data_IF_314009082738
#
_entry.id   IF_314009082738
#
_cell.length_a   1.000
_cell.length_b   1.000
_cell.length_c   1.000
_cell.angle_alpha   90.00
_cell.angle_beta   90.00
_cell.angle_gamma   90.00
#
_symmetry.space_group_name_H-M   'P 1'
#
loop_
_entity.id
_entity.type
_entity.pdbx_description
1 polymer ?
#
# COMPACT_ATOMS: atom_id res chain seq x y z
N UNK A 1 -11.09 -28.73 25.01
CA UNK A 1 -11.11 -29.47 24.16
C UNK A 1 -10.62 -27.72 23.53
N UNK A 2 -9.22 -27.78 22.90
CA UNK A 2 -9.32 -26.84 22.06
C UNK A 2 -9.15 -26.80 20.57
N UNK A 3 -10.46 -26.33 20.28
CA UNK A 3 -10.67 -25.95 18.99
C UNK A 3 -9.20 -26.16 18.10
N UNK A 4 -8.71 -26.68 17.03
CA UNK A 4 -7.42 -26.65 15.94
C UNK A 4 -7.62 -25.23 15.91
N UNK A 5 -6.61 -24.24 15.91
CA UNK A 5 -6.75 -22.70 15.64
C UNK A 5 -6.41 -23.26 13.68
N UNK A 6 -7.16 -22.60 13.27
CA UNK A 6 -7.15 -22.67 11.85
C UNK A 6 -5.42 -22.09 11.22
N UNK A 7 -4.73 -23.14 10.10
CA UNK A 7 -3.30 -22.45 9.71
C UNK A 7 -3.92 -20.49 9.24
N UNK A 8 -3.21 -19.60 9.94
CA UNK A 8 -2.67 -18.18 10.06
C UNK A 8 -2.29 -18.22 8.48
N UNK A 9 -3.32 -17.27 7.45
CA UNK A 9 -3.10 -17.25 6.25
C UNK A 9 -1.78 -15.98 6.15
N UNK A 10 -1.06 -16.35 5.27
CA UNK A 10 0.36 -15.70 5.06
C UNK A 10 -0.29 -14.07 5.39
N UNK A 11 0.54 -13.18 4.93
CA UNK A 11 -0.16 -11.62 5.24
C UNK A 11 0.79 -11.14 4.11
N UNK A 12 0.37 -10.46 3.18
CA UNK A 12 0.75 -9.81 2.35
C UNK A 12 0.47 -8.02 2.91
N UNK A 13 1.32 -7.14 2.65
CA UNK A 13 1.50 -6.16 2.90
C UNK A 13 0.93 -5.26 2.02
N UNK A 14 0.00 -3.95 1.96
CA UNK A 14 -0.33 -2.71 0.58
C UNK A 14 0.33 -1.77 1.63
N UNK A 15 0.70 -1.02 0.85
CA UNK A 15 1.07 1.01 0.81
C UNK A 15 -0.31 1.67 0.54
N UNK A 16 -0.73 2.50 0.79
CA UNK A 16 -1.78 3.01 0.34
C UNK A 16 -1.85 3.83 -1.06
N UNK A 17 -1.15 5.00 -0.39
CA UNK A 17 -0.65 6.09 -1.28
C UNK A 17 0.57 5.75 -2.70
N UNK A 18 -0.02 5.47 -3.83
CA UNK A 18 0.41 4.91 -5.31
C UNK A 18 0.37 3.26 -4.87
N UNK A 19 -0.41 2.98 -4.49
CA UNK A 19 -0.65 1.09 -4.50
C UNK A 19 -2.06 1.40 -4.57
N UNK A 20 -2.82 1.61 -3.94
CA UNK A 20 -4.59 1.57 -3.41
C UNK A 20 -4.80 2.59 -4.20
N UNK A 21 -4.49 3.88 -3.89
CA UNK A 21 -4.75 5.24 -4.16
C UNK A 21 -3.98 5.64 -5.30
N UNK A 22 -4.43 6.19 -6.27
CA UNK A 22 -3.21 6.26 -7.07
C UNK A 22 -2.54 7.06 -7.02
N UNK A 23 -2.50 8.36 -6.26
CA UNK A 23 -1.43 9.16 -5.69
C UNK A 23 -0.99 10.43 -6.63
N UNK A 24 -1.96 10.75 -7.40
CA UNK A 24 -1.70 11.81 -9.11
C UNK A 24 -1.71 13.29 -8.28
N UNK A 25 -2.38 13.44 -7.32
CA UNK A 25 -2.53 14.54 -6.61
C UNK A 25 -1.07 14.56 -5.75
N UNK A 26 -0.42 13.57 -5.25
CA UNK A 26 0.94 13.67 -3.99
C UNK A 26 -0.16 13.83 -2.80
N UNK A 27 0.57 14.29 -1.73
CA UNK A 27 0.24 14.34 -0.77
C UNK A 27 -0.59 15.85 -0.71
N UNK A 28 -1.66 15.28 -0.12
CA UNK A 28 -3.29 16.60 0.34
C UNK A 28 -3.37 16.63 1.60
N UNK A 29 -2.35 15.93 2.61
CA UNK A 29 -3.18 15.92 4.59
C UNK A 29 -3.82 14.54 4.04
N UNK A 30 -4.13 14.39 5.89
CA UNK A 30 -4.08 12.85 6.31
C UNK A 30 -5.27 12.23 5.83
N UNK A 31 -6.59 13.35 5.52
CA UNK A 31 -7.96 13.27 5.09
C UNK A 31 -8.21 13.32 4.22
N UNK A 32 -7.01 14.14 3.35
CA UNK A 32 -7.75 14.54 1.93
C UNK A 32 -7.16 13.51 0.94
N UNK A 33 -8.10 12.61 0.18
CA UNK A 33 -7.63 11.45 -0.70
C UNK A 33 -8.69 11.67 -2.00
N UNK A 34 -8.05 12.62 -2.71
CA UNK A 34 -9.14 13.17 -3.99
C UNK A 34 -9.07 12.12 -5.42
N UNK A 35 -7.83 11.21 -5.20
CA UNK A 35 -7.68 11.08 -6.36
C UNK A 35 -8.47 9.35 -6.07
N UNK A 36 -8.64 8.79 -7.35
CA UNK A 36 -9.23 7.27 -7.94
C UNK A 36 -8.30 6.58 -7.40
N UNK A 37 -8.97 4.92 -6.96
CA UNK A 37 -8.18 4.03 -7.28
C UNK A 37 -7.36 3.59 -8.13
N UNK A 38 -6.12 3.07 -8.20
CA UNK A 38 -5.46 2.35 -9.37
C UNK A 38 -6.44 1.30 -10.05
N UNK A 39 -6.33 1.53 -10.92
CA UNK A 39 -7.31 0.74 -11.97
C UNK A 39 -6.71 -0.32 -11.92
N UNK A 40 -7.85 -1.44 -11.74
CA UNK A 40 -7.57 -2.78 -11.41
C UNK A 40 -7.34 -3.10 -10.03
N UNK A 41 -7.18 -2.24 -8.67
CA UNK A 41 -6.44 -2.93 -7.76
C UNK A 41 -7.01 -3.79 -6.56
N UNK A 42 -8.82 -3.31 -7.27
CA UNK A 42 -9.82 -3.96 -6.34
C UNK A 42 -9.92 -5.45 -6.57
N UNK A 43 -10.01 -5.79 -7.87
CA UNK A 43 -9.86 -6.98 -9.19
C UNK A 43 -8.85 -8.22 -7.80
N UNK A 44 -7.13 -7.29 -7.85
CA UNK A 44 -6.28 -7.60 -7.47
C UNK A 44 -6.47 -8.69 -6.09
N UNK A 45 -6.51 -7.49 -5.11
CA UNK A 45 -7.04 -7.37 -3.55
C UNK A 45 -7.75 -8.82 -3.48
N UNK A 46 -8.70 -8.74 -4.46
CA UNK A 46 -10.03 -9.84 -4.54
C UNK A 46 -9.11 -11.43 -4.49
N UNK A 47 -8.91 -11.47 -5.57
CA UNK A 47 -7.88 -12.53 -6.46
C UNK A 47 -6.65 -13.12 -5.31
N UNK A 48 -6.39 -12.13 -4.87
CA UNK A 48 -5.17 -12.28 -3.51
C UNK A 48 -5.65 -12.50 -2.32
N UNK A 49 -7.06 -12.69 -1.78
CA UNK A 49 -7.38 -12.93 -0.65
C UNK A 49 -8.52 -14.25 -0.80
N UNK A 50 -9.17 -14.55 -2.24
CA UNK A 50 -9.32 -15.73 -2.64
C UNK A 50 -8.36 -16.44 -2.37
N UNK A 51 -7.24 -16.41 -2.82
CA UNK A 51 -5.66 -17.53 -3.48
C UNK A 51 -5.34 -17.86 -2.03
N UNK A 52 -6.04 -17.35 -0.48
CA UNK A 52 -6.16 -17.78 1.10
C UNK A 52 -4.59 -16.69 1.55
N UNK A 53 -4.51 -15.34 1.02
CA UNK A 53 -3.50 -14.31 1.57
C UNK A 53 -4.66 -13.62 2.13
N UNK A 54 -3.95 -13.31 3.41
CA UNK A 54 -4.30 -11.87 4.22
C UNK A 54 -4.28 -10.80 3.76
N UNK A 55 -5.03 -9.70 3.53
CA UNK A 55 -4.42 -8.58 2.58
C UNK A 55 -4.16 -7.47 3.87
N UNK A 56 -2.98 -6.88 4.31
CA UNK A 56 -3.11 -5.99 5.28
C UNK A 56 -2.46 -4.35 4.42
N UNK A 57 -3.21 -3.48 4.34
CA UNK A 57 -2.65 -2.32 4.46
C UNK A 57 -2.10 -1.76 5.33
N UNK A 58 -0.94 -1.01 5.08
CA UNK A 58 -0.05 -0.27 5.97
C UNK A 58 -0.42 1.28 5.37
N UNK A 59 -0.33 2.15 5.99
CA UNK A 59 -0.34 4.13 5.46
C UNK A 59 0.08 4.81 6.79
N UNK A 60 0.95 5.58 6.18
CA UNK A 60 1.27 6.95 7.17
C UNK A 60 -0.48 7.83 7.59
N UNK A 61 -1.17 7.84 6.84
CA UNK A 61 -2.80 8.33 7.23
C UNK A 61 -2.47 7.44 8.78
N UNK A 62 -2.98 6.39 8.95
CA UNK A 62 -3.31 5.81 10.00
C UNK A 62 -2.29 5.86 11.24
N UNK A 63 -1.09 6.98 11.38
CA UNK A 63 -0.84 7.74 12.39
C UNK A 63 -1.81 8.04 13.54
N UNK A 64 -2.68 8.86 13.08
CA UNK A 64 -4.41 9.23 13.67
C UNK A 64 -5.40 8.56 13.42
N UNK A 65 -6.60 8.52 14.39
CA UNK A 65 -7.77 7.72 14.24
C UNK A 65 -8.90 8.79 12.82
N UNK A 66 -8.18 9.99 12.58
CA UNK A 66 -8.82 10.71 11.81
C UNK A 66 -8.51 10.04 10.30
N UNK A 67 -7.03 10.30 10.29
CA UNK A 67 -6.65 9.38 8.79
C UNK A 67 -6.75 8.29 8.75
N UNK A 68 -6.88 7.29 9.72
CA UNK A 68 -7.16 5.91 9.82
C UNK A 68 -8.94 6.01 9.31
N UNK A 69 -9.56 6.55 9.94
CA UNK A 69 -11.46 6.65 9.38
C UNK A 69 -11.10 7.29 7.97
N UNK A 70 -10.67 8.31 7.35
CA UNK A 70 -10.60 8.62 5.68
C UNK A 70 -10.10 7.62 4.82
N UNK A 71 -9.17 6.77 5.09
CA UNK A 71 -8.61 5.41 4.67
C UNK A 71 -9.80 4.49 4.59
N UNK A 72 -10.53 3.77 5.91
CA UNK A 72 -11.60 3.10 6.27
C UNK A 72 -12.54 3.71 5.02
N UNK A 73 -13.31 5.00 5.28
CA UNK A 73 -14.55 5.11 4.46
C UNK A 73 -13.72 5.48 2.93
N UNK A 74 -12.46 5.62 2.23
CA UNK A 74 -12.28 5.33 1.25
C UNK A 74 -12.16 3.99 0.03
N UNK A 75 -11.68 3.06 1.40
CA UNK A 75 -11.54 1.30 0.54
C UNK A 75 -13.24 1.37 0.58
N UNK A 76 -14.34 1.80 1.52
CA UNK A 76 -15.81 1.38 1.37
C UNK A 76 -16.72 1.67 0.40
N UNK A 77 -16.16 3.21 0.40
CA UNK A 77 -16.83 3.85 -0.91
C UNK A 77 -16.42 3.27 -2.14
N UNK A 78 -15.38 2.94 -2.32
CA UNK A 78 -14.74 2.12 -3.40
C UNK A 78 -14.89 0.89 -3.93
N UNK A 79 -15.28 0.08 -2.97
CA UNK A 79 -15.75 -1.34 -2.37
C UNK A 79 -14.62 -2.48 -2.53
N UNK A 80 -13.90 -1.85 -2.23
CA UNK A 80 -12.12 -2.43 -1.89
C UNK A 80 -12.16 -3.04 -0.20
N UNK A 81 -12.32 -4.32 -0.13
CA UNK A 81 -12.38 -5.13 1.30
C UNK A 81 -10.55 -5.67 1.47
N UNK A 82 -10.19 -5.16 2.67
CA UNK A 82 -8.96 -5.94 3.14
C UNK A 82 -9.06 -6.12 4.41
N UNK A 83 -8.19 -6.91 4.84
CA UNK A 83 -8.62 -8.06 5.97
C UNK A 83 -8.07 -7.38 7.42
N UNK A 84 -7.20 -6.08 7.04
CA UNK A 84 -6.65 -4.85 8.67
C UNK A 84 -6.22 -3.72 7.52
N UNK A 85 -6.43 -2.60 8.09
CA UNK A 85 -5.50 -1.32 8.37
C UNK A 85 -4.66 -1.21 9.50
N UNK A 86 -3.48 -0.55 9.34
CA UNK A 86 -2.86 -0.82 10.38
C UNK A 86 -1.63 0.35 10.22
N UNK A 87 -1.07 0.92 11.47
CA UNK A 87 -0.19 2.45 11.27
C UNK A 87 1.64 0.85 11.06
N UNK A 88 1.83 0.08 12.48
CA UNK A 88 3.10 -0.46 12.41
C UNK A 88 3.09 -1.76 11.60
N UNK A 89 4.31 -2.07 11.00
CA UNK A 89 4.72 -2.75 10.16
C UNK A 89 4.38 -3.97 10.77
N UNK A 90 3.26 -5.02 10.15
CA UNK A 90 3.14 -6.67 10.51
C UNK A 90 4.17 -7.22 9.89
N UNK A 91 4.55 -8.76 10.49
CA UNK A 91 4.59 -10.07 9.67
C UNK A 91 4.39 -10.23 8.59
N UNK A 92 5.31 -10.20 7.54
CA UNK A 92 4.66 -10.20 6.70
C UNK A 92 5.49 -11.32 5.65
N UNK A 93 4.94 -11.44 3.85
CA UNK A 93 5.85 -12.54 2.98
C UNK A 93 6.19 -11.45 2.16
N UNK A 94 5.51 -10.36 1.87
CA UNK A 94 5.98 -9.26 0.95
C UNK A 94 5.81 -8.15 1.29
N UNK A 95 6.04 -6.91 0.70
CA UNK A 95 5.82 -5.44 0.48
C UNK A 95 5.21 -5.52 -0.79
N UNK A 96 4.16 -4.84 -0.81
CA UNK A 96 3.53 -3.99 -1.96
C UNK A 96 3.83 -2.41 -2.08
N UNK A 97 4.46 -1.83 -2.41
CA UNK A 97 4.64 -0.02 -2.37
C UNK A 97 5.43 0.77 -3.21
N UNK A 98 4.52 1.36 -3.75
CA UNK A 98 5.15 2.27 -4.68
C UNK A 98 6.24 3.30 -4.82
N UNK A 99 7.19 3.24 -3.87
CA UNK A 99 8.24 3.48 -3.20
C UNK A 99 9.61 2.42 -2.65
N UNK A 100 9.05 0.92 -2.63
CA UNK A 100 10.21 0.21 -2.45
C UNK A 100 11.13 -0.02 -3.20
N UNK A 101 12.59 0.01 -3.23
CA UNK A 101 13.80 -0.33 -3.73
C UNK A 101 13.71 -2.25 -3.53
N UNK A 102 13.53 -3.05 -4.21
CA UNK A 102 13.61 -4.63 -3.96
C UNK A 102 15.07 -5.10 -3.46
N UNK A 103 15.57 -4.92 -2.61
CA UNK A 103 16.68 -5.57 -2.26
C UNK A 103 17.06 -6.74 -2.45
N UNK A 104 18.17 -6.94 -3.36
CA UNK A 104 18.82 -7.88 -4.24
C UNK A 104 20.07 -8.58 -3.48
N UNK A 105 20.47 -8.37 -2.32
CA UNK A 105 21.56 -8.57 -1.68
C UNK A 105 22.88 -8.13 -2.20
N UNK A 106 22.75 -6.78 -2.57
CA UNK A 106 23.64 -6.17 -3.34
C UNK A 106 23.76 -4.44 -3.14
N UNK A 107 24.25 -4.57 -1.59
CA UNK A 107 24.42 -2.96 -1.12
C UNK A 107 24.84 -2.00 -2.34
N UNK A 108 26.16 -2.57 -2.60
CA UNK A 108 27.29 -1.81 -3.35
C UNK A 108 26.28 -0.82 -4.42
N UNK A 109 25.08 -1.83 -5.08
CA UNK A 109 24.70 -0.95 -5.79
C UNK A 109 23.36 0.09 -5.73
N UNK A 110 23.02 -0.36 -4.43
CA UNK A 110 21.81 0.64 -3.57
C UNK A 110 21.63 2.52 -3.64
N UNK A 111 23.31 3.00 -3.65
CA UNK A 111 23.24 4.07 -4.19
C UNK A 111 22.19 4.98 -5.34
N UNK A 112 23.23 4.12 -6.21
CA UNK A 112 22.66 4.59 -8.03
C UNK A 112 21.23 3.94 -8.19
N UNK A 113 20.67 2.96 -7.47
CA UNK A 113 19.26 2.78 -7.38
C UNK A 113 18.14 3.89 -6.66
N UNK A 114 18.68 4.18 -5.72
CA UNK A 114 18.50 5.49 -4.92
C UNK A 114 17.92 6.51 -5.39
N UNK A 115 19.11 7.10 -6.27
CA UNK A 115 19.15 8.64 -6.33
C UNK A 115 18.60 8.73 -8.31
N UNK A 116 17.89 7.53 -9.14
CA UNK A 116 17.62 7.17 -10.07
C UNK A 116 16.29 6.45 -10.15
N UNK A 117 16.00 6.69 -8.76
CA UNK A 117 14.30 5.79 -8.22
C UNK A 117 13.46 6.62 -8.88
N UNK A 118 12.54 6.25 -9.82
CA UNK A 118 10.75 6.93 -9.93
C UNK A 118 9.97 5.90 -10.12
N UNK A 119 9.30 6.17 -9.18
CA UNK A 119 7.49 5.79 -9.13
C UNK A 119 6.66 5.15 -10.48
N UNK A 120 5.86 4.26 -10.13
CA UNK A 120 5.46 3.74 -11.49
C UNK A 120 4.61 5.08 -11.80
N UNK A 121 3.84 6.23 -10.82
CA UNK A 121 2.95 7.12 -11.43
C UNK A 121 3.70 8.22 -11.33
N UNK A 122 5.40 8.34 -12.23
CA UNK A 122 6.26 9.44 -12.29
C UNK A 122 5.71 10.19 -13.28
N UNK A 123 5.25 11.53 -13.75
CA UNK A 123 5.17 12.20 -14.61
C UNK A 123 6.40 13.19 -15.09
N UNK A 124 7.16 13.44 -15.51
CA UNK A 124 8.26 14.03 -16.19
C UNK A 124 7.90 15.66 -15.95
N UNK A 125 6.97 16.38 -16.00
CA UNK A 125 7.00 17.06 -15.82
C UNK A 125 7.00 17.95 -14.69
N UNK A 126 7.34 17.25 -13.44
CA UNK A 126 7.35 17.34 -11.94
C UNK A 126 9.16 18.23 -12.26
N UNK A 127 9.97 18.28 -13.49
CA UNK A 127 11.30 18.49 -13.05
C UNK A 127 11.26 19.69 -13.53
N UNK A 128 10.52 20.68 -13.96
CA UNK A 128 10.29 21.94 -14.39
C UNK A 128 10.52 22.93 -13.17
N UNK A 129 9.79 22.52 -12.18
CA UNK A 129 9.69 23.57 -10.81
C UNK A 129 10.66 23.25 -9.32
N UNK A 130 11.84 22.99 -10.26
CA UNK A 130 12.63 22.35 -8.96
C UNK A 130 13.88 23.56 -8.96
#
# INVERSE_FOLDING_TARGET
MRTPSRPRKPTVVFDFDGVIHSYTSGWQGMMEIPDPPVPGIREAIEHIRAAGFRVVVVSTRCCGPEGMGALMRYLAENGIVVDDVVREKPPAVCYIDDRAICFDGHPETLLEKIVNFKPWNYSGEREEKR
#
